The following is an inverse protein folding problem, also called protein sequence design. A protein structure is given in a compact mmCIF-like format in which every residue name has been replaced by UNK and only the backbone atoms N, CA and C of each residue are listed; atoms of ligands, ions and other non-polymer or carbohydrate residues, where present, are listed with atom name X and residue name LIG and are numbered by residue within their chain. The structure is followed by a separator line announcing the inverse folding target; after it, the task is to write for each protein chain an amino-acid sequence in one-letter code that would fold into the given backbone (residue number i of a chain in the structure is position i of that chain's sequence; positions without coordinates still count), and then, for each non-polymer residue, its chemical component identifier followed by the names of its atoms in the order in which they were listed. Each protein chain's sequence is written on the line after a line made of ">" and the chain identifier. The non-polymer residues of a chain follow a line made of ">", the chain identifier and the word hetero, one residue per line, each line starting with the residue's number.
data_IF_142676656834
#
_entry.id   IF_142676656834
#
_cell.length_a   1.000
_cell.length_b   1.000
_cell.length_c   1.000
_cell.angle_alpha   90.00
_cell.angle_beta   90.00
_cell.angle_gamma   90.00
#
_symmetry.space_group_name_H-M   'P 1'
#
loop_
_entity.id
_entity.type
_entity.pdbx_description
1 polymer ?
#
# COMPACT_ATOMS: atom_id res chain seq x y z
N UNK A 1 -32.06 -4.91 -3.99
CA UNK A 1 -30.73 -5.65 -3.38
C UNK A 1 -29.89 -5.44 -4.47
N UNK A 2 -29.11 -4.70 -3.87
CA UNK A 2 -28.22 -3.49 -5.14
C UNK A 2 -27.06 -4.07 -5.01
N UNK A 3 -26.04 -4.40 -5.55
CA UNK A 3 -24.66 -5.29 -5.75
C UNK A 3 -24.08 -3.48 -6.06
N UNK A 4 -23.24 -3.09 -5.41
CA UNK A 4 -22.20 -1.96 -5.92
C UNK A 4 -21.19 -3.08 -6.43
N UNK A 5 -21.27 -3.15 -8.03
CA UNK A 5 -20.12 -3.26 -8.84
C UNK A 5 -18.91 -1.96 -8.46
N UNK A 6 -18.63 -2.21 -7.64
CA UNK A 6 -16.60 -1.44 -7.58
C UNK A 6 -15.54 -2.36 -8.41
N UNK A 7 -15.34 -1.14 -9.29
CA UNK A 7 -14.19 -2.02 -9.88
C UNK A 7 -12.54 -2.50 -9.10
N UNK A 8 -12.49 -3.67 -9.26
CA UNK A 8 -11.64 -4.23 -8.69
C UNK A 8 -10.14 -3.55 -8.57
N UNK A 9 -9.79 -3.14 -9.37
CA UNK A 9 -8.65 -2.25 -9.94
C UNK A 9 -8.74 -0.75 -8.86
N UNK A 10 -9.59 -0.24 -9.37
CA UNK A 10 -9.67 0.61 -8.09
C UNK A 10 -9.46 0.62 -6.57
N UNK A 11 -9.59 -0.84 -5.63
CA UNK A 11 -10.00 -1.52 -4.60
C UNK A 11 -8.95 -1.81 -3.97
N UNK A 12 -8.02 -2.34 -4.80
CA UNK A 12 -6.79 -2.86 -4.31
C UNK A 12 -5.46 -2.18 -3.37
N UNK A 13 -5.44 -0.96 -4.41
CA UNK A 13 -4.52 -0.14 -4.20
C UNK A 13 -4.79 1.03 -3.11
N UNK A 14 -6.09 1.01 -3.19
CA UNK A 14 -7.54 1.96 -2.09
C UNK A 14 -7.25 1.81 -0.95
N UNK A 15 -7.40 -0.04 -0.87
CA UNK A 15 -7.12 -1.04 0.56
C UNK A 15 -6.11 -1.35 0.80
N UNK A 16 -5.13 -1.25 0.05
CA UNK A 16 -3.49 -1.25 0.64
C UNK A 16 -2.84 0.30 1.47
N UNK A 17 -3.45 1.07 0.46
CA UNK A 17 -2.74 2.64 0.65
C UNK A 17 -3.94 3.39 0.99
N UNK A 18 -4.65 3.17 1.94
CA UNK A 18 -5.06 4.53 2.70
C UNK A 18 -6.89 4.87 2.29
N UNK A 19 -6.83 4.12 1.04
CA UNK A 19 -8.30 4.62 0.58
C UNK A 19 -9.59 4.58 1.66
N UNK A 20 -9.36 3.55 2.43
CA UNK A 20 -10.88 2.84 2.98
C UNK A 20 -11.60 3.90 3.88
N UNK A 21 -10.41 4.76 4.66
CA UNK A 21 -11.03 6.00 5.58
C UNK A 21 -12.31 6.71 4.71
N UNK A 22 -12.07 7.24 3.45
CA UNK A 22 -12.93 8.02 2.84
C UNK A 22 -14.74 7.35 3.06
N UNK A 23 -15.05 6.24 3.26
CA UNK A 23 -16.18 5.60 2.90
C UNK A 23 -17.14 5.02 4.45
N UNK A 24 -16.30 5.09 5.54
CA UNK A 24 -16.73 3.97 6.80
C UNK A 24 -16.54 4.72 8.31
N UNK A 25 -16.52 6.56 8.23
CA UNK A 25 -16.08 7.12 9.28
C UNK A 25 -17.28 7.93 9.69
N UNK A 26 -18.23 7.79 10.39
CA UNK A 26 -18.89 8.57 11.31
C UNK A 26 -18.09 9.80 11.90
N UNK A 27 -18.40 11.20 11.38
CA UNK A 27 -17.12 12.19 12.03
C UNK A 27 -17.01 12.31 12.93
N UNK A 28 -17.34 11.60 14.20
CA UNK A 28 -17.26 12.01 15.76
C UNK A 28 -15.79 11.41 16.24
N UNK A 29 -14.79 12.13 16.53
CA UNK A 29 -13.58 12.30 17.34
C UNK A 29 -12.72 11.03 17.30
N UNK A 30 -11.63 11.08 16.61
CA UNK A 30 -10.17 10.80 16.80
C UNK A 30 -9.07 11.93 17.33
N UNK A 31 -9.08 12.09 18.63
CA UNK A 31 -8.05 12.67 19.13
C UNK A 31 -6.25 12.81 18.23
N UNK A 32 -5.92 14.02 18.17
CA UNK A 32 -4.71 14.27 17.49
C UNK A 32 -3.60 14.19 18.21
N UNK A 33 -3.01 12.70 18.24
CA UNK A 33 -1.90 12.91 18.40
C UNK A 33 -0.65 13.24 17.83
N UNK A 34 -0.51 14.60 18.13
CA UNK A 34 0.63 15.55 17.72
C UNK A 34 2.32 14.70 17.86
N UNK A 35 2.65 14.18 16.29
CA UNK A 35 4.18 14.11 16.40
C UNK A 35 4.91 15.49 16.38
N UNK A 36 5.49 16.07 17.54
CA UNK A 36 6.68 16.89 17.52
C UNK A 36 7.66 16.91 17.05
N UNK A 37 8.13 16.74 15.80
CA UNK A 37 9.63 16.75 15.14
C UNK A 37 9.45 17.44 14.33
N UNK A 38 10.59 18.17 14.38
CA UNK A 38 11.40 19.11 13.37
C UNK A 38 10.54 19.66 11.72
N UNK A 39 9.35 19.43 11.45
CA UNK A 39 8.90 20.17 10.18
C UNK A 39 8.11 20.90 10.49
N UNK A 40 8.35 22.07 10.97
CA UNK A 40 7.69 23.32 11.37
C UNK A 40 7.13 24.25 10.02
N UNK A 41 7.17 24.07 9.09
CA UNK A 41 6.79 24.74 8.21
C UNK A 41 6.07 24.40 6.65
N UNK A 42 4.75 24.01 7.24
CA UNK A 42 3.72 23.39 6.66
C UNK A 42 3.24 23.95 5.19
N UNK A 43 4.11 24.95 5.21
CA UNK A 43 3.49 26.10 3.76
C UNK A 43 4.39 25.88 2.97
N UNK A 44 5.92 25.79 3.35
CA UNK A 44 7.19 25.21 2.26
C UNK A 44 6.46 23.69 1.71
N UNK A 45 6.03 23.01 2.22
CA UNK A 45 5.76 21.52 1.90
C UNK A 45 4.50 21.69 1.16
N UNK A 46 3.76 22.49 1.06
CA UNK A 46 2.44 22.29 0.39
C UNK A 46 2.87 23.52 -1.04
N UNK A 47 3.94 24.37 -0.85
CA UNK A 47 4.15 25.07 -2.13
C UNK A 47 5.39 23.93 -2.62
N UNK A 48 6.17 23.55 -2.61
CA UNK A 48 6.79 21.87 -2.77
C UNK A 48 5.51 20.68 -3.45
N UNK A 49 4.76 20.41 -2.79
CA UNK A 49 3.90 19.71 -3.39
C UNK A 49 3.18 20.24 -4.14
N UNK A 50 2.65 21.42 -4.61
CA UNK A 50 1.96 21.99 -5.82
C UNK A 50 2.86 22.78 -6.78
N UNK A 51 4.50 22.58 -6.71
CA UNK A 51 4.95 22.43 -7.58
C UNK A 51 5.77 21.21 -8.60
N UNK A 52 5.26 20.20 -7.57
CA UNK A 52 5.84 18.75 -8.37
C UNK A 52 4.38 18.14 -9.09
N UNK A 53 3.33 18.75 -8.97
CA UNK A 53 2.21 18.20 -9.35
C UNK A 53 2.20 18.96 -11.15
N UNK A 54 2.79 20.40 -11.14
CA UNK A 54 2.35 21.06 -12.08
C UNK A 54 3.10 20.62 -13.28
N UNK A 55 4.99 20.06 -12.98
CA UNK A 55 5.87 20.12 -13.76
C UNK A 55 5.73 18.61 -14.79
N UNK A 56 4.45 18.15 -14.66
CA UNK A 56 4.41 16.46 -15.84
C UNK A 56 5.45 15.72 -14.73
N UNK A 57 4.39 14.43 -14.23
CA UNK A 57 4.46 13.28 -13.62
C UNK A 57 5.77 12.60 -13.43
N UNK A 58 6.86 13.27 -13.00
CA UNK A 58 8.21 12.19 -12.92
C UNK A 58 8.39 11.46 -11.76
N UNK A 59 7.55 10.93 -11.73
CA UNK A 59 7.24 9.90 -10.09
C UNK A 59 8.98 9.76 -9.76
N UNK A 60 9.49 9.58 -10.18
CA UNK A 60 11.34 9.18 -9.63
C UNK A 60 11.58 10.67 -8.92
N UNK A 61 11.46 11.95 -9.56
CA UNK A 61 11.45 12.55 -8.73
C UNK A 61 11.00 13.59 -7.97
N UNK A 62 9.65 13.20 -8.11
CA UNK A 62 9.15 13.02 -6.71
C UNK A 62 9.32 12.56 -5.77
N UNK A 63 9.61 11.27 -5.82
CA UNK A 63 10.11 10.39 -4.96
C UNK A 63 11.10 10.71 -4.08
N UNK A 64 12.46 11.15 -4.84
CA UNK A 64 13.48 11.49 -4.62
C UNK A 64 13.46 12.93 -4.03
N UNK A 65 12.65 13.98 -4.07
CA UNK A 65 12.41 15.05 -2.93
C UNK A 65 11.47 14.94 -1.68
N UNK A 66 10.93 14.06 -1.79
CA UNK A 66 10.09 13.23 -0.22
C UNK A 66 11.13 12.59 0.32
N UNK A 67 11.89 11.64 -0.02
CA UNK A 67 13.38 11.01 0.70
C UNK A 67 14.06 12.31 1.64
N UNK A 68 14.51 13.20 0.01
CA UNK A 68 15.26 14.35 0.95
C UNK A 68 15.14 15.13 1.99
N UNK A 69 13.82 15.84 1.93
CA UNK A 69 12.86 16.58 2.55
C UNK A 69 12.68 15.43 4.07
N UNK A 70 12.43 14.09 4.18
CA UNK A 70 11.96 13.73 5.19
C UNK A 70 13.74 13.37 6.04
N UNK A 71 14.47 12.71 4.85
CA UNK A 71 15.86 11.81 5.35
C UNK A 71 17.20 13.19 5.70
N UNK A 72 16.67 14.55 4.67
CA UNK A 72 17.83 15.14 4.29
C UNK A 72 18.75 14.46 3.16
N UNK A 73 20.56 15.17 2.88
CA UNK A 73 20.78 14.90 1.96
C UNK A 73 22.00 13.44 2.51
N UNK A 74 21.31 12.25 2.45
CA UNK A 74 22.09 10.82 2.52
C UNK A 74 22.38 10.33 1.10
N UNK A 75 23.76 9.59 1.85
CA UNK A 75 24.07 8.95 0.47
C UNK A 75 24.09 7.98 -0.02
N UNK A 76 22.50 7.74 0.68
CA UNK A 76 22.39 6.35 -0.04
C UNK A 76 20.52 6.24 -0.46
N UNK A 77 20.33 7.60 -0.92
CA UNK A 77 18.85 8.00 -1.01
C UNK A 77 18.70 7.57 -2.80
N UNK A 78 19.88 7.80 -3.63
CA UNK A 78 19.38 7.49 -4.60
C UNK A 78 19.01 5.81 -4.85
N UNK A 79 19.83 4.85 -4.28
CA UNK A 79 19.59 3.73 -4.38
C UNK A 79 17.97 3.17 -4.05
N UNK A 80 17.99 3.94 -2.68
CA UNK A 80 16.67 3.41 -2.16
C UNK A 80 15.48 3.99 -3.10
N UNK A 81 15.59 5.17 -3.94
CA UNK A 81 14.53 5.50 -5.35
C UNK A 81 14.47 4.49 -6.19
N UNK A 82 15.64 4.22 -6.61
CA UNK A 82 15.95 3.49 -7.54
C UNK A 82 15.37 1.88 -7.43
N UNK A 83 15.63 1.87 -6.36
CA UNK A 83 14.92 0.21 -5.83
C UNK A 83 13.19 0.60 -5.62
N UNK A 84 12.83 1.43 -4.64
CA UNK A 84 11.43 1.67 -4.87
C UNK A 84 10.68 1.88 -6.37
N UNK A 85 10.81 2.24 -7.33
CA UNK A 85 10.81 2.47 -8.71
C UNK A 85 10.97 1.76 -9.34
N UNK A 86 12.00 0.78 -9.29
CA UNK A 86 11.69 -0.67 -9.95
C UNK A 86 10.44 -1.53 -9.66
N UNK A 87 10.54 -1.62 -8.09
CA UNK A 87 9.32 -2.49 -7.47
C UNK A 87 7.97 -1.79 -7.71
N UNK A 88 7.98 -0.64 -7.79
CA UNK A 88 6.46 -0.20 -8.57
C UNK A 88 6.40 -0.69 -10.16
N UNK A 89 7.39 -0.46 -11.06
CA UNK A 89 7.57 -0.95 -12.35
C UNK A 89 7.09 -2.15 -12.77
N UNK A 90 7.65 -3.11 -11.54
CA UNK A 90 7.29 -4.95 -11.26
C UNK A 90 5.56 -4.67 -11.08
N UNK A 91 5.43 -4.30 -10.30
CA UNK A 91 4.00 -4.40 -9.57
C UNK A 91 3.08 -4.17 -10.88
N UNK A 92 3.14 -2.78 -11.57
CA UNK A 92 2.27 -2.21 -12.30
C UNK A 92 2.35 -3.68 -13.29
N UNK A 93 3.61 -3.76 -14.03
CA UNK A 93 3.75 -5.06 -15.57
C UNK A 93 2.86 -5.77 -14.77
N UNK A 94 2.97 -6.34 -13.67
CA UNK A 94 2.28 -7.68 -12.99
C UNK A 94 0.70 -7.16 -13.25
N UNK A 95 0.29 -6.31 -12.81
CA UNK A 95 -1.05 -6.04 -12.64
C UNK A 95 -1.82 -5.51 -14.09
N UNK A 96 -1.12 -4.80 -14.78
CA UNK A 96 -1.15 -5.11 -16.40
C UNK A 96 -1.44 -6.19 -17.19
N UNK A 97 -0.41 -7.84 -16.78
CA UNK A 97 -0.14 -8.74 -17.47
C UNK A 97 -1.67 -9.63 -16.93
N UNK A 98 -1.96 -9.28 -15.94
CA UNK A 98 -3.36 -10.27 -14.82
C UNK A 98 -4.46 -9.57 -15.44
N UNK A 99 -5.55 -10.68 -15.92
CA UNK A 99 -6.83 -10.87 -16.41
C UNK A 99 -7.61 -11.32 -15.16
N UNK A 100 -8.56 -10.28 -14.93
CA UNK A 100 -9.36 -10.31 -13.90
C UNK A 100 -10.65 -11.43 -14.09
N UNK A 101 -10.90 -12.11 -13.18
CA UNK A 101 -12.00 -13.22 -12.71
C UNK A 101 -12.01 -14.41 -13.78
N UNK A 102 -10.82 -14.66 -14.68
CA UNK A 102 -10.70 -15.41 -15.73
C UNK A 102 -10.54 -17.32 -15.03
N UNK A 103 -9.65 -16.80 -13.86
CA UNK A 103 -9.48 -17.94 -12.95
C UNK A 103 -9.69 -17.71 -11.39
N UNK A 104 -10.97 -17.74 -10.90
CA UNK A 104 -11.37 -17.50 -9.67
C UNK A 104 -10.88 -18.56 -8.71
N UNK A 105 -10.73 -18.26 -7.58
CA UNK A 105 -10.56 -19.71 -6.65
C UNK A 105 -10.80 -19.24 -5.25
N UNK A 106 -11.14 -20.82 -4.35
CA UNK A 106 -11.04 -20.40 -3.33
C UNK A 106 -10.79 -21.62 -2.07
N UNK A 107 -9.65 -20.74 -1.10
CA UNK A 107 -8.64 -21.15 -0.84
C UNK A 107 -8.93 -20.89 0.76
N UNK A 108 -8.97 -22.44 1.72
CA UNK A 108 -9.08 -22.34 3.39
C UNK A 108 -8.14 -21.19 3.59
N UNK A 109 -7.95 -20.23 4.51
CA UNK A 109 -7.31 -19.54 5.20
C UNK A 109 -5.90 -20.36 5.34
N UNK A 110 -5.88 -21.22 6.42
CA UNK A 110 -4.89 -22.18 6.27
C UNK A 110 -3.92 -22.99 5.11
N UNK A 111 -4.52 -22.48 4.16
CA UNK A 111 -3.96 -23.00 2.53
C UNK A 111 -3.13 -21.75 2.02
N UNK A 112 -3.49 -20.40 2.53
CA UNK A 112 -3.02 -19.16 2.01
C UNK A 112 -1.39 -19.10 2.02
N UNK A 113 -1.53 -18.85 3.42
CA UNK A 113 0.54 -19.33 3.77
C UNK A 113 1.20 -20.17 3.19
N UNK A 114 0.52 -20.86 2.81
CA UNK A 114 1.26 -22.59 1.93
C UNK A 114 1.00 -21.94 0.56
N UNK A 115 0.19 -21.61 0.08
CA UNK A 115 0.47 -20.91 -1.34
C UNK A 115 1.17 -19.98 -1.56
N UNK A 116 1.76 -18.80 -0.85
CA UNK A 116 1.91 -17.67 -1.27
C UNK A 116 2.67 -17.38 0.50
N UNK A 117 3.94 -18.11 0.43
CA UNK A 117 4.66 -18.00 1.56
C UNK A 117 5.76 -16.84 1.48
N UNK A 118 5.72 -15.71 0.43
CA UNK A 118 6.43 -14.75 0.92
C UNK A 118 6.16 -13.83 1.92
N UNK A 119 4.54 -14.29 1.78
CA UNK A 119 3.86 -12.88 3.26
C UNK A 119 3.33 -13.76 3.89
N UNK A 120 3.57 -13.29 5.42
CA UNK A 120 3.24 -14.31 6.68
C UNK A 120 1.51 -13.89 6.58
N UNK A 121 0.79 -14.43 5.68
CA UNK A 121 -0.96 -13.68 5.60
C UNK A 121 -1.30 -14.21 6.37
N UNK A 122 -1.24 -15.16 7.56
CA UNK A 122 -1.95 -15.65 8.94
C UNK A 122 -1.42 -14.85 9.68
N UNK A 123 -0.65 -14.00 9.89
CA UNK A 123 -0.11 -13.08 11.14
C UNK A 123 -0.93 -11.65 10.46
N UNK A 124 -1.04 -11.15 9.54
CA UNK A 124 -1.08 -10.14 8.73
C UNK A 124 -2.62 -10.30 8.42
N UNK A 125 -4.01 -11.10 8.12
CA UNK A 125 -4.80 -11.02 8.37
C UNK A 125 -5.14 -11.14 9.74
N UNK A 126 -4.59 -11.75 10.97
CA UNK A 126 -5.08 -11.97 12.46
C UNK A 126 -4.99 -10.16 12.67
N UNK A 127 -3.61 -10.04 12.28
CA UNK A 127 -3.37 -8.64 13.05
C UNK A 127 -4.29 -7.31 12.28
N UNK A 128 -5.03 -7.48 11.18
CA UNK A 128 -5.82 -6.49 10.82
C UNK A 128 -7.39 -6.63 11.66
N UNK A 129 -7.48 -8.33 11.81
CA UNK A 129 -9.20 -8.41 12.39
C UNK A 129 -8.68 -8.31 13.73
N UNK A 130 -7.77 -8.24 14.39
CA UNK A 130 -7.99 -8.22 16.08
C UNK A 130 -7.51 -6.91 16.03
N UNK A 131 -6.73 -5.74 15.40
CA UNK A 131 -7.12 -4.22 15.38
C UNK A 131 -8.42 -3.96 14.98
N UNK A 132 -9.75 -4.50 14.67
CA UNK A 132 -10.93 -4.11 14.44
C UNK A 132 -12.00 -4.43 15.07
N UNK A 133 -11.12 -5.64 16.34
CA UNK A 133 -12.16 -6.08 17.38
C UNK A 133 -12.69 -7.60 17.06
N UNK A 134 -12.37 -7.74 15.82
CA UNK A 134 -12.92 -8.74 15.51
C UNK A 134 -12.63 -10.09 14.78
N UNK A 135 -11.37 -10.26 15.63
CA UNK A 135 -10.44 -11.88 15.64
C UNK A 135 -10.91 -12.82 15.59
N UNK A 136 -11.90 -12.88 16.96
CA UNK A 136 -12.73 -14.09 17.24
C UNK A 136 -13.67 -14.79 16.06
N UNK A 137 -13.85 -13.92 14.91
CA UNK A 137 -14.58 -14.61 13.68
C UNK A 137 -13.76 -15.46 13.25
N UNK A 138 -12.32 -14.87 13.02
CA UNK A 138 -11.02 -15.12 12.57
C UNK A 138 -10.49 -17.12 12.64
N UNK A 139 -10.56 -18.16 11.92
CA UNK A 139 -10.69 -19.30 11.99
C UNK A 139 -9.96 -20.52 10.64
N UNK A 140 -9.44 -21.29 10.81
CA UNK A 140 -8.44 -22.04 10.20
C UNK A 140 -9.51 -22.67 8.78
N UNK A 141 -10.73 -22.84 9.00
CA UNK A 141 -12.09 -22.90 8.02
C UNK A 141 -12.50 -22.32 7.36
N UNK A 142 -12.41 -20.76 7.57
CA UNK A 142 -12.52 -19.28 6.31
C UNK A 142 -11.79 -19.86 5.41
N UNK A 143 -13.39 -19.38 3.84
CA UNK A 143 -12.70 -19.67 2.76
C UNK A 143 -12.74 -18.52 2.47
N UNK A 144 -11.51 -18.27 1.88
CA UNK A 144 -10.81 -16.84 0.96
C UNK A 144 -11.70 -16.60 -0.16
N UNK A 145 -11.96 -15.54 -0.42
CA UNK A 145 -12.34 -15.96 -2.12
C UNK A 145 -11.34 -14.89 -2.90
N UNK A 146 -10.52 -15.44 -3.66
CA UNK A 146 -9.16 -14.83 -4.41
C UNK A 146 -9.84 -14.94 -6.25
N UNK A 147 -10.13 -13.58 -6.29
CA UNK A 147 -10.67 -12.87 -8.02
C UNK A 147 -8.87 -13.13 -8.59
N UNK A 148 -7.86 -13.08 -8.21
CA UNK A 148 -6.58 -13.11 -8.76
C UNK A 148 -5.93 -13.84 -8.54
N UNK A 149 -5.71 -15.38 -8.71
CA UNK A 149 -4.76 -15.83 -8.20
C UNK A 149 -2.87 -15.71 -9.02
N UNK A 150 -3.18 -15.08 -10.27
CA UNK A 150 -1.78 -14.93 -10.84
C UNK A 150 -1.44 -14.23 -10.51
N UNK A 151 -2.45 -13.46 -10.56
CA UNK A 151 -1.67 -11.85 -9.58
C UNK A 151 -0.86 -12.27 -8.32
N UNK A 152 -1.49 -12.91 -7.04
CA UNK A 152 -0.74 -13.23 -5.99
C UNK A 152 0.32 -13.87 -6.46
N UNK A 153 0.29 -15.25 -7.07
CA UNK A 153 1.59 -15.90 -7.68
C UNK A 153 2.66 -15.32 -8.08
N UNK A 154 2.15 -14.47 -8.96
CA UNK A 154 3.68 -13.42 -9.43
C UNK A 154 4.12 -12.42 -8.37
N UNK A 155 3.19 -12.00 -7.53
CA UNK A 155 3.53 -11.16 -6.58
C UNK A 155 4.15 -11.71 -5.45
N UNK A 156 3.81 -12.99 -5.23
CA UNK A 156 4.13 -13.52 -4.55
C UNK A 156 5.83 -14.31 -5.07
N UNK A 157 6.05 -14.60 -6.01
CA UNK A 157 7.53 -15.15 -6.65
C UNK A 157 8.38 -13.24 -6.26
N UNK A 158 7.69 -12.34 -7.12
CA UNK A 158 8.47 -11.25 -6.85
C UNK A 158 8.96 -10.89 -5.51
N UNK A 159 7.79 -10.48 -4.60
CA UNK A 159 8.20 -10.59 -3.14
C UNK A 159 9.60 -11.23 -2.82
N UNK A 160 9.17 -12.72 -2.90
CA UNK A 160 10.71 -13.62 -2.88
C UNK A 160 12.03 -13.46 -3.39
N UNK A 161 12.23 -12.81 -4.39
CA UNK A 161 13.32 -12.11 -4.54
C UNK A 161 13.56 -10.95 -4.14
N UNK A 162 12.90 -10.02 -3.18
CA UNK A 162 13.54 -8.65 -2.56
C UNK A 162 13.75 -8.88 -1.08
N UNK A 163 15.01 -8.04 -0.71
CA UNK A 163 15.71 -7.96 0.35
C UNK A 163 14.43 -7.15 1.49
N UNK A 164 14.80 -7.38 2.63
CA UNK A 164 14.44 -7.06 3.51
C UNK A 164 14.18 -5.43 3.59
N UNK A 165 15.22 -4.77 3.45
CA UNK A 165 15.47 -3.59 2.96
C UNK A 165 14.31 -2.81 1.83
N UNK A 166 14.62 -3.80 0.77
CA UNK A 166 13.45 -3.01 -0.45
C UNK A 166 12.19 -3.02 -0.13
N UNK A 167 11.68 -4.51 0.87
CA UNK A 167 10.63 -4.28 1.10
C UNK A 167 10.34 -3.05 2.27
N UNK A 168 11.05 -2.64 2.90
CA UNK A 168 10.85 -1.49 3.99
C UNK A 168 10.36 0.00 3.57
N UNK A 169 11.59 0.05 2.37
CA UNK A 169 11.77 1.63 2.10
C UNK A 169 10.06 1.17 1.21
N UNK A 170 9.88 0.19 0.18
CA UNK A 170 8.89 0.23 -0.71
C UNK A 170 7.06 0.17 0.68
N UNK A 171 7.57 -0.15 1.43
CA UNK A 171 6.21 -0.13 2.79
C UNK A 171 6.65 1.43 3.09
N UNK A 172 8.02 2.20 3.41
CA UNK A 172 7.82 3.71 3.94
C UNK A 172 6.77 4.48 2.82
N UNK A 173 7.88 4.33 1.29
CA UNK A 173 6.54 4.68 0.61
C UNK A 173 5.30 4.89 0.17
N UNK A 174 4.93 3.75 0.25
CA UNK A 174 3.31 3.34 0.53
C UNK A 174 2.50 4.32 1.47
N UNK A 175 3.42 4.21 2.72
CA UNK A 175 2.56 4.89 3.71
C UNK A 175 2.77 6.88 3.50
N UNK A 176 3.77 7.04 3.23
CA UNK A 176 4.25 8.61 2.76
C UNK A 176 2.93 8.98 1.01
N UNK A 177 3.00 8.14 0.29
CA UNK A 177 2.21 8.32 -0.70
C UNK A 177 0.67 8.51 -0.29
N UNK A 178 0.30 7.75 0.44
CA UNK A 178 -0.95 7.53 0.91
C UNK A 178 -1.54 9.03 1.88
N UNK A 179 -0.43 9.34 2.73
CA UNK A 179 -0.66 10.38 3.49
C UNK A 179 -0.32 11.82 2.97
N UNK A 180 0.24 11.63 2.17
CA UNK A 180 0.09 13.06 0.49
C UNK A 180 -1.09 13.14 0.05
N UNK A 181 -1.09 12.12 -0.47
CA UNK A 181 -2.40 12.38 -1.16
C UNK A 181 -3.59 12.84 -0.29
N UNK A 182 -3.44 12.27 1.17
CA UNK A 182 -4.56 12.92 1.81
C UNK A 182 -4.69 14.52 2.37
N UNK A 183 -3.55 14.26 2.41
CA UNK A 183 -3.22 16.02 2.86
C UNK A 183 -3.38 16.88 1.56
N UNK A 184 -3.63 16.58 0.30
CA UNK A 184 -3.45 17.08 -0.79
C UNK A 184 -5.15 17.31 -1.13
N UNK A 185 -5.62 16.68 -1.01
CA UNK A 185 -7.26 15.94 -1.37
C UNK A 185 -8.18 16.78 -0.34
N UNK A 186 -7.94 17.44 1.47
CA UNK A 186 -8.24 18.48 2.09
C UNK A 186 -7.80 19.50 2.36
#
# INVERSE_FOLDING_TARGET
>A
MDFFSVDPYEDFYHFTCGGWESKTVPDDDFDKVSYKGKLDDKEELTNLLVKLQTSGFDSFNLLKNYYTIIYGEKSNIEDIIESIYEIESKIVKITQTTIPFENVEFLKFIELNKKYSAIHWNSYIKNIFDFYGIGEYINDDIEIYNSFPEYYENVNQFVSELSEDDIIHYFEWCLINSTLFDLINN
#
